data_IF_445908627951
#
_entry.id   IF_445908627951
#
_cell.length_a   1.000
_cell.length_b   1.000
_cell.length_c   1.000
_cell.angle_alpha   90.00
_cell.angle_beta   90.00
_cell.angle_gamma   90.00
#
_symmetry.space_group_name_H-M   'P 1'
#
loop_
_entity.id
_entity.type
_entity.pdbx_description
1 polymer ?
#
# COMPACT_ATOMS: atom_id res chain seq x y z
N UNK A 1 95.95 -1.14 -116.35
CA UNK A 1 94.87 -2.46 -115.81
C UNK A 1 94.03 -2.44 -116.89
N UNK A 2 94.05 -4.14 -117.74
CA UNK A 2 93.45 -4.82 -118.00
C UNK A 2 91.93 -4.92 -118.39
N UNK A 3 91.25 -4.54 -119.15
CA UNK A 3 89.34 -4.55 -119.10
C UNK A 3 89.33 -6.02 -119.81
N UNK A 4 89.26 -7.19 -118.84
CA UNK A 4 88.76 -8.40 -119.91
C UNK A 4 87.24 -8.51 -120.31
N UNK A 5 86.53 -8.15 -120.68
CA UNK A 5 85.63 -8.54 -121.65
C UNK A 5 84.92 -9.83 -121.49
N UNK A 6 83.78 -10.50 -121.05
CA UNK A 6 83.12 -11.81 -121.20
C UNK A 6 82.15 -11.21 -121.94
N UNK A 7 81.42 -12.54 -122.36
CA UNK A 7 80.60 -12.86 -123.38
C UNK A 7 79.07 -13.02 -121.98
N UNK A 8 78.28 -12.34 -122.39
CA UNK A 8 76.89 -11.65 -121.34
C UNK A 8 75.70 -11.99 -122.28
N UNK A 9 74.60 -12.09 -121.65
CA UNK A 9 73.45 -12.17 -122.08
C UNK A 9 71.93 -13.22 -121.13
N UNK A 10 70.95 -12.77 -121.78
CA UNK A 10 69.81 -13.80 -120.91
C UNK A 10 70.18 -15.20 -120.82
N UNK A 11 69.89 -16.31 -120.10
CA UNK A 11 70.22 -17.15 -119.86
C UNK A 11 69.92 -18.18 -120.82
N UNK A 12 68.84 -18.26 -121.60
CA UNK A 12 67.92 -18.74 -122.93
C UNK A 12 69.07 -18.24 -123.67
N UNK A 13 69.69 -17.18 -124.40
CA UNK A 13 70.62 -16.85 -125.35
C UNK A 13 72.25 -17.30 -124.83
N UNK A 14 72.98 -17.32 -123.90
CA UNK A 14 74.32 -18.29 -122.85
C UNK A 14 73.61 -19.23 -123.37
N UNK A 15 72.87 -20.31 -123.34
CA UNK A 15 72.32 -21.55 -123.61
C UNK A 15 72.72 -21.57 -125.04
N UNK A 16 72.54 -20.66 -125.69
CA UNK A 16 72.89 -21.12 -127.30
C UNK A 16 74.26 -20.53 -127.63
N UNK A 17 75.08 -19.98 -126.81
CA UNK A 17 76.45 -19.29 -126.97
C UNK A 17 77.38 -21.11 -127.79
N UNK A 18 78.05 -20.55 -128.54
CA UNK A 18 78.99 -21.18 -128.76
C UNK A 18 80.26 -20.54 -128.19
N UNK A 19 81.16 -21.38 -127.35
CA UNK A 19 82.02 -21.03 -126.34
C UNK A 19 83.12 -21.58 -126.80
N UNK A 20 84.56 -20.51 -127.19
CA UNK A 20 85.66 -21.05 -127.14
C UNK A 20 86.30 -22.25 -126.09
N UNK A 21 87.27 -22.97 -126.02
CA UNK A 21 88.06 -23.59 -124.88
C UNK A 21 88.39 -22.12 -124.53
N UNK A 22 88.28 -22.08 -122.85
CA UNK A 22 88.35 -21.18 -121.92
C UNK A 22 87.42 -20.21 -122.05
N UNK A 23 86.71 -19.85 -122.73
CA UNK A 23 85.82 -18.53 -123.14
C UNK A 23 84.97 -18.49 -121.81
N UNK A 24 84.78 -17.69 -121.27
CA UNK A 24 82.98 -17.37 -120.50
C UNK A 24 82.52 -16.66 -120.55
N UNK A 25 81.23 -17.07 -120.28
CA UNK A 25 80.15 -16.31 -120.44
C UNK A 25 79.27 -16.15 -119.46
N UNK A 26 78.45 -14.84 -119.34
CA UNK A 26 77.65 -15.14 -117.80
C UNK A 26 76.12 -14.57 -118.53
N UNK A 27 75.64 -15.61 -117.84
CA UNK A 27 73.48 -15.40 -117.84
C UNK A 27 73.01 -14.26 -116.99
N UNK A 28 72.58 -13.21 -117.18
CA UNK A 28 72.71 -12.13 -116.35
C UNK A 28 71.33 -12.18 -115.53
N UNK A 29 70.60 -12.84 -115.98
CA UNK A 29 69.22 -13.18 -115.27
C UNK A 29 68.98 -14.16 -114.01
N UNK A 30 69.89 -14.91 -114.35
CA UNK A 30 70.09 -16.47 -113.83
C UNK A 30 71.16 -16.58 -112.53
N UNK A 31 72.53 -15.91 -112.88
CA UNK A 31 73.09 -15.47 -112.28
C UNK A 31 74.93 -16.95 -112.51
N UNK A 32 74.14 -17.55 -113.50
CA UNK A 32 74.65 -18.74 -113.90
C UNK A 32 75.95 -18.24 -114.94
N UNK A 33 77.34 -19.01 -114.54
CA UNK A 33 78.73 -18.55 -115.17
C UNK A 33 78.88 -19.88 -115.62
N UNK A 34 79.28 -19.99 -117.43
CA UNK A 34 79.47 -20.97 -118.18
C UNK A 34 81.50 -20.65 -118.60
N UNK A 35 81.69 -21.69 -118.74
CA UNK A 35 83.27 -21.80 -119.75
C UNK A 35 82.87 -22.59 -120.87
N UNK A 36 83.58 -22.15 -121.79
CA UNK A 36 83.85 -23.15 -123.11
C UNK A 36 84.98 -24.23 -122.88
N UNK A 37 84.71 -25.30 -122.78
CA UNK A 37 85.58 -26.67 -123.01
C UNK A 37 85.84 -27.47 -124.40
N UNK A 38 86.61 -28.29 -124.41
CA UNK A 38 86.99 -29.18 -125.45
C UNK A 38 85.77 -29.72 -126.27
N UNK A 39 84.56 -30.28 -125.09
CA UNK A 39 83.34 -31.07 -125.71
C UNK A 39 82.50 -30.35 -125.61
N UNK A 40 82.20 -28.71 -125.82
CA UNK A 40 80.93 -27.51 -125.75
C UNK A 40 81.82 -26.41 -124.39
N UNK A 41 80.62 -26.02 -123.99
CA UNK A 41 80.37 -25.71 -122.51
C UNK A 41 79.94 -26.15 -121.43
N UNK A 42 80.47 -25.87 -120.44
CA UNK A 42 79.95 -26.34 -118.72
C UNK A 42 79.22 -25.08 -117.90
N UNK A 43 78.46 -25.52 -117.37
CA UNK A 43 77.88 -24.85 -116.60
C UNK A 43 78.55 -24.97 -114.97
N UNK A 44 79.26 -23.80 -114.65
CA UNK A 44 80.35 -23.92 -113.00
C UNK A 44 79.81 -23.58 -111.98
N UNK A 45 78.78 -22.54 -111.54
CA UNK A 45 77.94 -22.21 -110.45
C UNK A 45 76.81 -23.10 -109.94
N UNK A 46 75.97 -23.14 -109.07
CA UNK A 46 74.88 -23.93 -109.06
C UNK A 46 73.85 -23.75 -109.88
N UNK A 47 72.52 -23.73 -110.57
CA UNK A 47 71.71 -23.29 -111.13
C UNK A 47 70.87 -22.42 -110.10
N UNK A 48 70.45 -21.17 -110.83
CA UNK A 48 69.60 -20.24 -110.31
C UNK A 48 69.99 -19.27 -108.89
N UNK A 49 71.27 -18.95 -109.33
CA UNK A 49 71.40 -17.48 -108.23
C UNK A 49 70.89 -16.59 -108.16
N UNK A 50 69.67 -16.30 -107.34
CA UNK A 50 69.32 -15.27 -106.29
C UNK A 50 68.15 -15.41 -105.45
N UNK A 51 68.09 -16.03 -104.43
CA UNK A 51 67.31 -16.55 -103.26
C UNK A 51 66.34 -15.27 -103.26
N UNK A 52 65.45 -15.49 -104.19
CA UNK A 52 63.85 -14.17 -103.51
C UNK A 52 63.45 -14.80 -102.79
N UNK A 53 63.22 -16.48 -102.40
CA UNK A 53 62.58 -16.95 -101.25
C UNK A 53 63.28 -18.60 -100.70
N UNK A 54 63.51 -18.66 -99.46
CA UNK A 54 63.77 -19.38 -99.19
C UNK A 54 62.59 -21.00 -99.18
N UNK A 55 63.01 -22.18 -99.57
CA UNK A 55 62.37 -23.83 -100.18
C UNK A 55 61.89 -24.26 -99.19
N UNK A 56 62.79 -24.31 -98.08
CA UNK A 56 62.01 -25.25 -96.61
C UNK A 56 63.46 -25.75 -96.15
N UNK A 57 63.32 -25.78 -94.81
CA UNK A 57 64.87 -26.63 -94.22
C UNK A 57 64.40 -27.95 -94.62
N UNK A 58 65.58 -29.07 -95.07
CA UNK A 58 66.18 -29.99 -95.66
C UNK A 58 65.51 -31.08 -94.31
N UNK A 59 65.73 -30.68 -92.70
CA UNK A 59 65.81 -31.37 -91.62
C UNK A 59 65.06 -30.55 -90.60
N UNK A 60 63.52 -30.41 -90.65
CA UNK A 60 62.34 -29.99 -89.92
C UNK A 60 63.20 -29.78 -88.11
N UNK A 61 62.62 -28.45 -87.80
CA UNK A 61 63.11 -28.49 -86.42
C UNK A 61 61.90 -28.35 -85.69
N UNK A 62 62.12 -28.74 -84.37
CA UNK A 62 60.61 -29.36 -83.75
C UNK A 62 60.91 -27.64 -82.50
N UNK A 63 59.86 -27.03 -82.53
CA UNK A 63 59.81 -25.92 -81.89
C UNK A 63 58.76 -26.49 -80.28
N UNK A 64 59.61 -26.50 -79.16
CA UNK A 64 58.45 -26.45 -78.01
C UNK A 64 58.41 -25.45 -76.65
N UNK A 65 57.78 -25.39 -76.02
CA UNK A 65 57.93 -24.77 -74.95
C UNK A 65 57.89 -25.62 -73.14
N UNK A 66 58.88 -25.30 -72.51
CA UNK A 66 58.54 -25.91 -71.15
C UNK A 66 58.86 -25.00 -70.08
N UNK A 67 58.25 -25.33 -68.88
CA UNK A 67 58.05 -24.55 -67.54
C UNK A 67 56.53 -24.19 -67.54
N UNK A 68 56.19 -22.77 -67.07
CA UNK A 68 55.16 -22.35 -66.37
C UNK A 68 54.31 -22.50 -67.05
N UNK A 69 54.47 -22.45 -68.53
CA UNK A 69 53.79 -22.95 -69.50
C UNK A 69 53.93 -24.00 -70.20
N UNK A 70 53.39 -25.05 -71.05
CA UNK A 70 54.21 -26.16 -71.81
C UNK A 70 53.19 -26.25 -72.99
N UNK A 71 54.18 -26.65 -74.14
CA UNK A 71 53.10 -26.50 -75.37
C UNK A 71 54.20 -27.85 -76.16
N UNK A 72 53.63 -28.77 -76.66
CA UNK A 72 53.91 -29.62 -77.45
C UNK A 72 54.74 -29.61 -78.35
N UNK A 73 55.77 -30.40 -79.24
CA UNK A 73 56.42 -29.94 -79.93
C UNK A 73 56.19 -30.38 -80.90
N UNK A 74 55.91 -29.08 -81.81
CA UNK A 74 55.50 -28.97 -83.47
C UNK A 74 56.82 -28.48 -84.42
N UNK A 75 57.01 -29.96 -85.00
CA UNK A 75 57.91 -29.30 -86.43
C UNK A 75 57.49 -28.43 -87.58
N UNK A 76 58.73 -27.21 -87.63
CA UNK A 76 58.97 -26.19 -88.53
C UNK A 76 59.52 -26.60 -89.37
N UNK A 77 59.57 -26.15 -90.84
CA UNK A 77 60.63 -26.32 -91.85
C UNK A 77 60.74 -25.19 -92.74
N UNK A 78 59.22 -24.31 -92.41
CA UNK A 78 59.31 -23.18 -93.25
C UNK A 78 58.44 -23.32 -94.48
N UNK A 79 57.50 -24.39 -94.38
CA UNK A 79 56.71 -24.27 -95.77
C UNK A 79 55.51 -23.48 -95.65
N UNK A 80 55.11 -23.05 -94.06
CA UNK A 80 53.56 -22.48 -93.37
C UNK A 80 54.44 -22.40 -91.60
N UNK A 81 53.41 -21.18 -91.63
CA UNK A 81 53.18 -20.58 -90.11
C UNK A 81 53.04 -22.10 -89.50
N UNK A 82 53.74 -21.96 -88.32
CA UNK A 82 53.09 -22.82 -87.13
C UNK A 82 52.86 -22.01 -85.88
N UNK A 83 51.63 -23.07 -85.62
CA UNK A 83 50.67 -22.45 -84.18
C UNK A 83 51.44 -23.10 -83.04
N UNK A 84 52.36 -22.50 -82.21
CA UNK A 84 52.47 -23.42 -80.48
C UNK A 84 51.69 -23.09 -79.83
N UNK A 85 50.57 -23.91 -79.09
CA UNK A 85 49.63 -23.95 -78.29
C UNK A 85 50.04 -24.21 -76.76
N UNK A 86 50.47 -22.99 -76.12
CA UNK A 86 50.62 -22.79 -74.73
C UNK A 86 49.43 -23.31 -73.84
N UNK A 87 49.95 -24.55 -73.04
CA UNK A 87 48.76 -24.83 -71.78
C UNK A 87 49.45 -23.52 -70.28
N UNK A 88 48.99 -23.61 -69.98
CA UNK A 88 49.68 -22.88 -68.38
C UNK A 88 49.58 -24.63 -67.84
N UNK A 89 50.75 -24.31 -66.89
CA UNK A 89 50.88 -25.69 -65.97
C UNK A 89 50.14 -26.05 -64.84
N UNK A 90 49.46 -26.86 -64.71
CA UNK A 90 48.84 -27.18 -62.86
C UNK A 90 49.49 -26.88 -61.93
N UNK A 91 49.11 -25.73 -61.09
CA UNK A 91 50.03 -25.43 -59.70
C UNK A 91 49.53 -26.37 -58.87
N UNK A 92 50.00 -27.65 -58.32
CA UNK A 92 49.85 -28.93 -57.53
C UNK A 92 49.70 -28.72 -55.80
N UNK A 93 49.31 -26.79 -55.90
CA UNK A 93 49.01 -26.71 -54.55
C UNK A 93 47.84 -26.30 -54.51
N UNK A 94 46.88 -25.95 -55.92
CA UNK A 94 46.07 -24.85 -56.01
C UNK A 94 44.74 -25.75 -56.65
N UNK A 95 43.25 -25.74 -56.06
CA UNK A 95 42.59 -25.96 -56.84
C UNK A 95 41.41 -25.20 -57.17
N UNK A 96 40.36 -25.20 -58.23
CA UNK A 96 39.96 -24.49 -58.65
C UNK A 96 38.86 -23.70 -57.33
N UNK A 97 38.74 -22.52 -57.10
CA UNK A 97 37.81 -21.95 -55.95
C UNK A 97 38.23 -20.36 -55.91
N UNK A 98 37.40 -19.80 -54.86
CA UNK A 98 37.68 -18.64 -54.44
C UNK A 98 38.14 -18.33 -53.01
N UNK A 99 39.78 -18.28 -53.15
CA UNK A 99 40.12 -17.89 -52.12
C UNK A 99 40.22 -16.59 -51.73
N UNK A 100 40.57 -16.14 -50.27
CA UNK A 100 40.46 -14.61 -49.49
C UNK A 100 41.97 -14.48 -49.29
N UNK A 101 43.20 -15.01 -48.92
CA UNK A 101 44.03 -15.29 -48.76
C UNK A 101 44.95 -15.80 -49.67
N UNK A 102 46.40 -15.48 -50.42
CA UNK A 102 46.88 -15.83 -51.05
C UNK A 102 48.38 -15.91 -51.09
N UNK A 103 48.89 -16.58 -51.23
CA UNK A 103 50.71 -17.08 -50.85
C UNK A 103 51.54 -16.90 -51.97
N UNK A 104 52.11 -15.58 -52.45
CA UNK A 104 53.02 -15.63 -54.04
C UNK A 104 54.51 -16.01 -53.32
N UNK A 105 55.17 -16.34 -54.31
CA UNK A 105 56.52 -16.62 -54.89
C UNK A 105 57.22 -15.29 -54.89
N UNK A 106 58.67 -15.65 -54.86
CA UNK A 106 59.44 -14.20 -54.89
C UNK A 106 59.53 -13.47 -56.48
N UNK A 107 58.58 -14.55 -57.55
CA UNK A 107 58.29 -13.88 -58.85
C UNK A 107 56.31 -13.32 -59.33
N UNK A 108 55.84 -13.23 -58.06
CA UNK A 108 54.52 -13.12 -57.89
C UNK A 108 53.59 -13.49 -58.29
N UNK A 109 53.91 -15.50 -58.60
CA UNK A 109 52.96 -16.26 -58.59
C UNK A 109 52.57 -16.67 -57.75
N UNK A 110 50.88 -17.08 -57.68
CA UNK A 110 50.23 -17.83 -56.21
C UNK A 110 50.66 -19.11 -56.61
N UNK A 111 50.79 -19.57 -54.87
CA UNK A 111 51.50 -20.94 -54.75
C UNK A 111 50.37 -21.63 -54.04
N UNK A 112 49.74 -20.75 -52.64
CA UNK A 112 48.79 -21.44 -52.08
C UNK A 112 47.70 -20.58 -51.99
N UNK A 113 46.05 -20.49 -52.05
CA UNK A 113 45.59 -19.78 -51.54
C UNK A 113 44.73 -20.75 -50.05
N UNK A 114 44.13 -19.44 -49.05
CA UNK A 114 43.41 -19.85 -47.96
C UNK A 114 42.65 -19.34 -47.90
N UNK A 115 41.29 -19.64 -47.14
CA UNK A 115 40.03 -18.93 -46.99
C UNK A 115 40.65 -18.11 -45.42
N UNK A 116 40.10 -17.00 -45.36
CA UNK A 116 40.29 -16.11 -43.72
C UNK A 116 39.90 -16.89 -42.55
N UNK A 117 40.70 -16.77 -41.34
CA UNK A 117 39.89 -17.37 -40.33
C UNK A 117 40.15 -16.54 -39.40
N UNK A 118 39.09 -16.39 -38.16
CA UNK A 118 39.50 -15.59 -37.18
C UNK A 118 40.37 -15.36 -36.56
N UNK A 119 42.27 -15.81 -36.31
CA UNK A 119 43.34 -15.45 -36.35
C UNK A 119 43.69 -14.69 -37.10
N UNK A 120 43.44 -14.38 -38.66
CA UNK A 120 43.79 -13.58 -39.35
C UNK A 120 42.99 -11.88 -38.67
N UNK A 121 42.15 -11.84 -38.09
CA UNK A 121 41.55 -10.70 -37.29
C UNK A 121 42.70 -10.48 -36.05
N UNK A 122 43.65 -9.84 -36.00
CA UNK A 122 44.34 -8.97 -34.97
C UNK A 122 43.66 -8.75 -34.18
N UNK A 123 44.33 -8.81 -33.00
CA UNK A 123 43.52 -7.97 -31.40
C UNK A 123 43.87 -6.25 -31.65
N UNK A 124 42.38 -5.47 -32.26
CA UNK A 124 42.10 -4.31 -32.00
C UNK A 124 42.09 -3.56 -30.77
N UNK A 125 42.91 -2.80 -30.36
CA UNK A 125 42.25 -2.10 -29.64
C UNK A 125 41.17 -1.18 -29.66
N UNK A 126 40.46 -0.60 -28.71
CA UNK A 126 39.43 0.41 -28.69
C UNK A 126 39.67 1.57 -29.60
N UNK A 127 41.07 1.79 -29.32
CA UNK A 127 41.47 3.14 -29.50
C UNK A 127 41.80 3.60 -30.86
N UNK A 128 41.95 2.52 -31.89
CA UNK A 128 41.62 2.17 -33.65
C UNK A 128 40.60 1.73 -33.56
N UNK A 129 39.37 1.88 -33.10
CA UNK A 129 38.21 1.57 -33.80
C UNK A 129 37.22 3.14 -33.66
N UNK A 130 37.15 3.59 -34.43
CA UNK A 130 36.38 5.18 -34.63
C UNK A 130 34.59 4.51 -34.12
N UNK A 131 33.97 5.84 -33.74
CA UNK A 131 32.34 5.27 -33.32
C UNK A 131 32.15 4.36 -31.89
N UNK A 132 33.08 3.63 -31.67
CA UNK A 132 32.89 2.77 -30.22
C UNK A 132 31.54 3.93 -28.93
N UNK A 133 30.63 3.45 -28.79
CA UNK A 133 30.39 4.16 -27.59
C UNK A 133 30.63 4.16 -26.33
N UNK A 134 30.94 5.15 -25.77
CA UNK A 134 31.68 5.06 -24.25
C UNK A 134 31.45 4.12 -23.09
N UNK A 135 30.30 3.12 -23.39
CA UNK A 135 30.50 1.98 -22.50
C UNK A 135 31.26 0.80 -23.24
N UNK A 136 31.02 0.79 -24.41
CA UNK A 136 32.02 -0.37 -25.80
C UNK A 136 33.85 -0.06 -25.24
N UNK A 137 33.68 1.07 -24.61
CA UNK A 137 35.52 1.32 -24.12
C UNK A 137 36.18 1.15 -22.19
N UNK A 138 34.88 1.00 -21.32
CA UNK A 138 34.56 0.62 -20.46
C UNK A 138 34.59 -0.78 -19.82
N UNK A 139 35.28 -1.49 -19.15
CA UNK A 139 35.26 -2.52 -18.63
C UNK A 139 34.01 -3.11 -18.12
N UNK A 140 33.55 -3.90 -17.93
CA UNK A 140 32.69 -4.86 -17.06
C UNK A 140 32.54 -5.21 -15.50
N UNK A 141 32.22 -5.04 -14.57
CA UNK A 141 32.03 -5.68 -13.43
C UNK A 141 31.27 -4.26 -12.46
N UNK A 142 31.69 -4.49 -10.82
CA UNK A 142 31.48 -3.80 -10.04
C UNK A 142 32.52 -2.82 -10.08
N UNK A 143 33.54 -2.90 -10.20
CA UNK A 143 34.35 -1.58 -9.74
C UNK A 143 33.85 -0.06 -10.21
N UNK A 144 34.68 0.59 -9.81
CA UNK A 144 34.09 1.75 -10.22
C UNK A 144 34.20 2.78 -11.46
N UNK A 145 33.70 3.10 -12.30
CA UNK A 145 33.96 3.06 -13.80
C UNK A 145 33.32 1.98 -14.61
N UNK A 146 33.42 1.28 -14.06
CA UNK A 146 32.95 -0.08 -14.83
C UNK A 146 31.57 0.08 -15.41
N UNK A 147 31.38 -0.64 -16.32
CA UNK A 147 29.44 -0.86 -16.95
C UNK A 147 29.09 -1.96 -16.07
N UNK A 148 27.95 -2.14 -15.29
CA UNK A 148 27.30 -2.80 -14.93
C UNK A 148 26.65 -4.00 -15.65
N UNK A 149 27.27 -5.28 -15.04
CA UNK A 149 26.65 -6.47 -15.76
C UNK A 149 25.44 -7.21 -14.69
N UNK A 150 24.16 -7.17 -15.83
CA UNK A 150 22.99 -7.47 -15.40
C UNK A 150 23.52 -9.27 -15.08
N UNK A 151 22.88 -9.04 -14.13
CA UNK A 151 22.87 -10.99 -13.66
C UNK A 151 21.61 -11.86 -14.32
N UNK A 152 21.72 -12.87 -13.74
CA UNK A 152 20.40 -13.85 -14.17
C UNK A 152 19.37 -13.44 -13.78
N UNK A 153 18.20 -13.42 -14.61
CA UNK A 153 17.14 -12.61 -14.09
C UNK A 153 16.97 -10.96 -14.72
N UNK A 154 17.40 -10.07 -14.83
CA UNK A 154 17.40 -9.09 -15.36
C UNK A 154 17.75 -8.11 -14.24
N UNK A 155 18.57 -8.89 -13.29
CA UNK A 155 18.74 -7.34 -12.14
C UNK A 155 20.46 -7.21 -12.05
N UNK A 156 20.99 -6.37 -11.23
CA UNK A 156 21.70 -5.79 -11.01
C UNK A 156 22.32 -6.33 -10.18
N UNK A 157 23.54 -6.81 -9.66
CA UNK A 157 24.40 -6.83 -8.37
C UNK A 157 23.79 -6.08 -7.36
N UNK A 158 22.99 -7.16 -5.92
CA UNK A 158 22.93 -6.02 -4.93
C UNK A 158 23.65 -4.71 -4.36
N UNK A 159 25.22 -5.40 -4.32
CA UNK A 159 26.22 -4.20 -4.24
C UNK A 159 26.58 -3.26 -4.85
N UNK A 160 25.78 -3.05 -5.91
CA UNK A 160 25.77 -2.06 -6.82
C UNK A 160 24.61 -1.20 -7.07
N UNK A 161 23.32 -1.07 -6.04
CA UNK A 161 22.28 -0.65 -5.45
C UNK A 161 23.04 0.27 -4.64
N UNK A 162 22.34 1.20 -4.28
CA UNK A 162 22.46 1.88 -2.64
C UNK A 162 21.86 1.45 -1.62
N UNK A 163 22.39 1.61 -0.77
CA UNK A 163 21.23 1.13 0.26
C UNK A 163 20.40 1.93 0.58
N UNK A 164 18.80 1.50 0.50
CA UNK A 164 17.82 2.28 1.24
C UNK A 164 16.99 1.77 2.17
N UNK A 165 17.91 1.33 3.38
CA UNK A 165 17.10 0.46 4.12
C UNK A 165 16.97 1.54 5.28
N UNK A 166 17.42 2.90 5.43
CA UNK A 166 17.19 4.33 6.29
C UNK A 166 16.10 5.11 4.97
N UNK A 167 16.08 4.99 4.12
CA UNK A 167 15.13 5.96 3.75
C UNK A 167 13.50 5.62 3.32
N UNK A 168 13.11 4.38 3.06
CA UNK A 168 12.07 3.72 3.29
C UNK A 168 11.52 2.84 4.21
N UNK A 169 10.13 2.54 4.48
CA UNK A 169 9.23 1.88 5.73
C UNK A 169 9.75 0.36 5.07
N UNK A 170 10.27 -0.58 6.02
CA UNK A 170 10.59 -1.57 5.14
C UNK A 170 9.00 -2.28 4.76
N UNK A 171 9.30 -3.22 4.24
CA UNK A 171 7.95 -3.76 4.43
C UNK A 171 7.15 -4.99 4.91
N UNK A 172 8.63 -5.10 5.94
CA UNK A 172 8.33 -5.87 7.24
C UNK A 172 7.56 -5.31 8.56
N UNK A 173 8.06 -3.79 8.40
CA UNK A 173 7.27 -3.01 9.16
C UNK A 173 5.38 -3.29 9.11
N UNK A 174 4.68 -3.14 10.37
CA UNK A 174 3.19 -3.01 10.51
C UNK A 174 2.91 -2.01 11.17
N UNK A 175 1.64 -1.64 10.66
CA UNK A 175 0.77 -0.90 11.65
C UNK A 175 -0.56 -1.31 12.15
N UNK A 176 -0.28 -1.52 13.61
CA UNK A 176 -0.78 -2.45 14.55
C UNK A 176 -1.09 -3.84 14.21
N UNK A 177 -0.19 -4.24 13.56
CA UNK A 177 -0.13 -6.20 13.32
C UNK A 177 -0.49 -6.07 11.90
N UNK A 178 -1.19 -4.97 10.87
CA UNK A 178 -1.34 -5.20 9.78
C UNK A 178 0.16 -5.09 8.69
N UNK A 179 0.51 -5.77 7.91
CA UNK A 179 1.46 -5.62 6.82
C UNK A 179 1.30 -4.53 5.70
N UNK A 180 2.50 -3.91 5.29
CA UNK A 180 2.48 -2.88 4.16
C UNK A 180 2.21 -3.23 2.80
N UNK A 181 1.66 -4.42 2.40
CA UNK A 181 1.51 -4.92 1.13
C UNK A 181 0.06 -4.22 0.49
N UNK A 182 -0.47 -3.35 0.89
CA UNK A 182 -1.42 -2.69 0.28
C UNK A 182 -1.93 -1.74 1.49
N UNK A 183 -3.10 -1.22 0.98
CA UNK A 183 -3.91 0.29 1.99
C UNK A 183 -3.98 -0.42 3.18
N UNK A 184 -3.72 0.03 4.27
CA UNK A 184 -3.76 -0.55 5.83
C UNK A 184 -5.43 0.21 5.90
N UNK A 185 -6.50 -0.72 6.56
CA UNK A 185 -7.82 0.18 7.10
C UNK A 185 -7.77 -0.57 8.89
N UNK A 186 -7.62 0.45 9.59
CA UNK A 186 -7.97 0.10 10.58
C UNK A 186 -9.49 0.00 11.13
N UNK A 187 -10.16 -0.82 11.85
CA UNK A 187 -11.50 -0.74 12.68
C UNK A 187 -10.57 -0.06 14.42
N UNK A 188 -11.90 0.39 15.18
CA UNK A 188 -11.86 1.43 16.41
C UNK A 188 -11.10 -0.02 17.26
N UNK A 189 -10.90 -1.37 17.23
CA UNK A 189 -10.45 -2.10 17.95
C UNK A 189 -8.74 -2.41 17.51
N UNK A 190 -8.46 -1.95 16.75
CA UNK A 190 -6.79 -2.15 16.12
C UNK A 190 -6.37 -1.11 16.80
N UNK A 191 -7.08 0.49 17.10
CA UNK A 191 -5.92 1.02 17.82
C UNK A 191 -6.38 1.37 19.38
N UNK A 192 -7.29 0.72 20.02
CA UNK A 192 -8.01 0.29 21.02
C UNK A 192 -8.87 1.39 21.29
N UNK A 193 -9.36 2.03 20.13
CA UNK A 193 -11.02 2.54 20.36
C UNK A 193 -12.03 1.71 20.35
N UNK A 194 -13.13 2.90 20.98
CA UNK A 194 -14.68 2.38 21.07
C UNK A 194 -14.91 2.71 19.70
N UNK A 195 -15.73 1.17 19.35
CA UNK A 195 -16.41 1.29 18.21
C UNK A 195 -17.93 2.44 18.19
N UNK A 196 -17.81 3.01 17.26
CA UNK A 196 -19.12 3.94 16.97
C UNK A 196 -20.25 3.19 16.96
N UNK A 197 -20.28 2.43 16.46
CA UNK A 197 -21.71 1.17 17.17
C UNK A 197 -21.86 1.13 18.55
N UNK A 198 -20.92 0.70 19.52
CA UNK A 198 -21.05 0.78 20.51
C UNK A 198 -21.74 1.86 21.45
N UNK A 199 -21.43 3.20 21.13
CA UNK A 199 -21.69 4.46 21.54
C UNK A 199 -23.39 4.28 21.76
N UNK A 200 -23.78 4.40 22.47
CA UNK A 200 -25.18 4.66 23.39
C UNK A 200 -26.00 3.72 22.45
N UNK A 201 -25.27 2.45 22.63
CA UNK A 201 -26.10 1.03 22.45
C UNK A 201 -26.23 0.17 23.66
N UNK A 202 -27.20 -0.50 23.71
CA UNK A 202 -27.56 -1.48 24.96
C UNK A 202 -26.30 -2.33 24.64
N UNK A 203 -25.88 -2.20 26.05
CA UNK A 203 -24.63 -3.28 26.49
C UNK A 203 -23.70 -2.90 25.92
N UNK A 204 -23.83 -1.21 25.55
CA UNK A 204 -22.30 -0.51 25.18
C UNK A 204 -21.80 0.41 25.83
N UNK A 205 -21.28 1.72 25.33
CA UNK A 205 -20.46 2.68 26.12
C UNK A 205 -21.72 3.95 26.41
N UNK A 206 -22.08 4.32 27.24
CA UNK A 206 -22.59 5.72 27.55
C UNK A 206 -21.90 6.59 26.73
N UNK A 207 -23.08 7.55 26.13
CA UNK A 207 -22.67 8.55 25.41
C UNK A 207 -21.81 10.07 26.38
N UNK A 208 -21.73 10.64 25.81
CA UNK A 208 -21.89 12.82 26.90
C UNK A 208 -22.63 13.06 26.16
N UNK A 209 -23.19 14.07 26.33
CA UNK A 209 -23.74 15.58 26.09
C UNK A 209 -22.74 16.40 26.32
N UNK A 210 -23.10 17.70 25.71
CA UNK A 210 -22.25 18.94 25.12
C UNK A 210 -21.39 19.10 26.78
N UNK A 211 -22.42 19.18 27.63
CA UNK A 211 -21.91 19.03 29.22
C UNK A 211 -21.18 18.74 29.52
N UNK A 212 -20.98 16.83 29.06
CA UNK A 212 -19.70 16.17 29.39
C UNK A 212 -20.00 15.05 30.69
N UNK A 213 -21.71 15.39 30.50
CA UNK A 213 -22.52 14.29 31.75
C UNK A 213 -23.13 13.12 30.61
N UNK A 214 -23.60 12.02 31.31
CA UNK A 214 -24.35 11.11 30.46
C UNK A 214 -26.04 11.84 30.79
N UNK A 215 -26.62 11.80 29.01
CA UNK A 215 -28.00 12.24 28.73
C UNK A 215 -28.62 11.31 29.70
N UNK A 216 -29.92 12.31 30.16
CA UNK A 216 -30.87 11.63 31.33
C UNK A 216 -31.38 10.66 30.39
N UNK A 217 -31.85 10.42 28.89
CA UNK A 217 -32.09 9.39 28.12
C UNK A 217 -31.62 8.12 28.20
N UNK A 218 -30.37 8.41 28.92
CA UNK A 218 -29.20 7.04 29.19
C UNK A 218 -29.29 6.69 30.67
N UNK A 219 -30.31 7.51 31.42
CA UNK A 219 -30.44 7.16 32.52
C UNK A 219 -31.77 6.49 33.12
N UNK A 220 -31.50 5.51 33.97
CA UNK A 220 -33.19 5.14 34.29
C UNK A 220 -34.11 6.55 34.81
N UNK A 221 -35.13 5.88 35.21
CA UNK A 221 -36.45 7.24 35.78
C UNK A 221 -36.29 7.16 36.76
N UNK A 222 -35.76 6.38 37.54
CA UNK A 222 -35.61 6.29 39.27
C UNK A 222 -34.30 7.46 39.55
N UNK A 223 -33.64 8.08 38.62
CA UNK A 223 -32.52 8.51 39.10
C UNK A 223 -32.76 10.15 39.38
N UNK A 224 -34.34 10.64 38.78
CA UNK A 224 -34.27 12.00 38.69
C UNK A 224 -35.86 11.59 39.78
N UNK A 225 -35.47 11.35 40.60
CA UNK A 225 -36.35 11.18 42.03
C UNK A 225 -37.56 12.29 42.29
N UNK A 226 -37.00 13.60 42.50
CA UNK A 226 -37.21 14.83 42.55
C UNK A 226 -37.58 16.00 41.71
N UNK A 227 -39.01 16.14 41.44
CA UNK A 227 -39.36 17.11 40.38
C UNK A 227 -40.16 18.45 40.77
N UNK A 228 -39.16 19.00 40.55
CA UNK A 228 -39.76 20.91 41.41
C UNK A 228 -40.76 21.58 40.41
N UNK A 229 -41.72 22.00 40.39
CA UNK A 229 -42.42 22.67 39.61
C UNK A 229 -43.10 24.25 40.26
N UNK A 230 -43.22 25.23 39.84
CA UNK A 230 -43.85 26.65 40.37
C UNK A 230 -45.13 26.40 41.43
N UNK A 231 -45.74 25.53 41.07
CA UNK A 231 -46.82 25.18 41.97
C UNK A 231 -48.11 23.81 41.46
N UNK A 232 -48.31 23.44 42.72
CA UNK A 232 -49.14 22.25 42.17
C UNK A 232 -50.08 22.00 41.19
N UNK A 233 -50.91 23.32 40.57
CA UNK A 233 -51.40 23.51 38.61
C UNK A 233 -50.44 23.15 37.71
N UNK A 234 -48.69 23.30 37.72
CA UNK A 234 -48.07 22.64 37.12
C UNK A 234 -47.14 21.79 37.08
N UNK A 235 -47.90 21.14 37.75
CA UNK A 235 -47.61 19.29 37.18
C UNK A 235 -48.35 18.59 36.29
N UNK A 236 -47.74 17.62 36.06
CA UNK A 236 -48.13 16.47 35.00
C UNK A 236 -49.43 16.38 35.15
N UNK A 237 -50.30 16.26 34.46
CA UNK A 237 -51.92 15.73 34.61
C UNK A 237 -52.05 14.24 35.58
N UNK A 238 -50.55 13.00 34.39
CA UNK A 238 -50.50 11.98 35.34
C UNK A 238 -49.02 12.07 35.83
N UNK A 239 -49.16 11.97 37.13
CA UNK A 239 -47.69 11.58 37.79
C UNK A 239 -46.95 10.20 37.04
N UNK A 240 -45.46 10.09 37.55
CA UNK A 240 -44.70 8.70 37.13
C UNK A 240 -44.79 8.09 38.51
N UNK A 241 -44.79 6.72 38.87
CA UNK A 241 -44.62 6.27 40.23
C UNK A 241 -43.03 6.03 40.79
N UNK A 242 -42.87 6.25 41.74
CA UNK A 242 -41.62 5.89 42.56
C UNK A 242 -41.40 7.72 41.94
N UNK A 243 -41.94 8.98 42.05
CA UNK A 243 -41.82 10.41 41.65
C UNK A 243 -41.85 11.12 43.04
N UNK A 244 -40.74 12.08 43.71
CA UNK A 244 -41.68 12.94 44.40
C UNK A 244 -41.58 13.83 43.71
N UNK A 245 -42.88 15.24 44.10
CA UNK A 245 -43.27 16.75 43.45
C UNK A 245 -42.89 17.89 44.32
N UNK A 246 -42.58 18.89 44.31
CA UNK A 246 -42.50 19.63 44.96
C UNK A 246 -43.34 21.05 44.26
N UNK A 247 -43.95 21.07 44.75
CA UNK A 247 -44.81 22.65 44.67
C UNK A 247 -43.76 23.83 45.33
N UNK A 248 -43.24 24.73 44.48
CA UNK A 248 -42.24 25.10 45.07
C UNK A 248 -42.85 26.99 46.13
N UNK A 249 -44.08 27.30 44.95
CA UNK A 249 -44.99 28.29 45.81
C UNK A 249 -45.33 27.96 47.47
N UNK A 250 -45.73 26.84 47.87
CA UNK A 250 -46.28 26.11 48.96
C UNK A 250 -45.23 25.18 49.54
N UNK A 251 -43.80 25.12 49.26
CA UNK A 251 -42.71 24.05 49.34
C UNK A 251 -43.36 22.90 49.86
N UNK A 252 -44.95 22.23 49.48
CA UNK A 252 -45.44 21.16 49.86
C UNK A 252 -45.00 20.18 48.76
N UNK A 253 -44.58 18.54 49.44
CA UNK A 253 -44.27 17.93 48.85
C UNK A 253 -45.56 16.66 48.76
N UNK A 254 -45.62 16.01 47.52
CA UNK A 254 -46.53 14.94 46.88
C UNK A 254 -45.66 13.66 46.55
N UNK A 255 -46.45 12.56 46.51
CA UNK A 255 -45.78 11.52 45.47
C UNK A 255 -47.17 11.45 44.81
N UNK A 256 -46.83 10.57 44.12
CA UNK A 256 -48.27 10.04 42.87
C UNK A 256 -48.54 8.88 43.27
N UNK A 257 -49.81 8.26 43.67
CA UNK A 257 -50.38 7.26 44.35
C UNK A 257 -51.08 6.46 43.04
N UNK A 258 -50.31 6.72 41.48
CA UNK A 258 -50.46 5.96 40.19
C UNK A 258 -52.07 6.27 40.47
N UNK A 259 -53.27 7.18 40.41
CA UNK A 259 -54.09 7.73 40.50
C UNK A 259 -54.61 9.12 40.81
N UNK A 260 -53.36 10.13 40.98
CA UNK A 260 -53.72 11.12 42.06
C UNK A 260 -52.23 10.92 42.80
N UNK A 261 -52.13 12.59 42.80
CA UNK A 261 -50.67 13.08 43.93
C UNK A 261 -51.15 13.26 45.22
N UNK A 262 -50.85 12.75 45.98
CA UNK A 262 -50.95 12.49 47.84
C UNK A 262 -49.39 13.80 48.55
N UNK A 263 -50.29 14.41 49.22
CA UNK A 263 -49.02 14.99 50.01
C UNK A 263 -48.46 14.44 50.94
N UNK A 264 -47.46 14.53 51.02
CA UNK A 264 -46.02 13.13 52.14
C UNK A 264 -46.39 14.19 53.68
N UNK A 265 -46.77 15.96 53.75
CA UNK A 265 -46.73 16.32 54.80
C UNK A 265 -48.05 17.23 54.70
N UNK A 266 -49.27 16.02 54.95
CA UNK A 266 -50.14 17.54 55.18
C UNK A 266 -49.89 18.02 56.42
N UNK A 267 -50.19 19.61 56.51
CA UNK A 267 -50.28 20.32 57.90
C UNK A 267 -51.35 19.65 59.02
N UNK A 268 -50.71 19.80 60.04
CA UNK A 268 -51.76 19.16 61.37
C UNK A 268 -53.14 20.26 61.57
N UNK A 269 -53.87 19.87 60.55
CA UNK A 269 -54.88 20.56 61.21
C UNK A 269 -55.51 20.67 62.90
N UNK A 270 -55.37 22.23 63.26
CA UNK A 270 -56.15 22.41 64.80
C UNK A 270 -57.96 22.55 64.50
N UNK A 271 -58.34 22.03 65.38
CA UNK A 271 -60.14 22.07 65.74
C UNK A 271 -60.30 21.04 66.86
N UNK A 272 -61.62 21.07 67.06
CA UNK A 272 -62.37 20.16 68.12
C UNK A 272 -62.97 19.06 67.59
N UNK A 273 -62.51 18.59 66.83
CA UNK A 273 -63.24 17.32 65.71
C UNK A 273 -62.21 15.57 66.46
N UNK A 274 -62.51 14.85 65.97
CA UNK A 274 -61.29 13.44 66.03
C UNK A 274 -60.20 13.31 65.30
N UNK A 275 -60.83 14.22 63.73
CA UNK A 275 -59.34 14.16 62.97
C UNK A 275 -58.90 15.33 62.98
N UNK A 276 -58.66 15.99 63.96
CA UNK A 276 -57.97 17.66 64.22
C UNK A 276 -57.21 17.56 65.40
N UNK A 277 -55.81 18.12 65.60
CA UNK A 277 -55.40 18.53 66.75
C UNK A 277 -55.78 19.42 67.91
N UNK A 278 -55.95 18.95 69.17
CA UNK A 278 -56.84 20.26 69.46
C UNK A 278 -55.97 21.59 69.96
N UNK A 279 -56.59 22.96 69.44
CA UNK A 279 -55.49 24.18 69.74
C UNK A 279 -54.60 24.37 71.06
N UNK A 280 -53.86 24.07 71.05
CA UNK A 280 -52.99 24.12 71.91
C UNK A 280 -53.25 25.21 73.14
N UNK A 281 -53.81 26.04 72.77
CA UNK A 281 -53.79 27.46 73.98
C UNK A 281 -55.49 26.98 74.76
N UNK A 282 -56.80 26.57 73.34
CA UNK A 282 -57.26 26.09 74.23
C UNK A 282 -57.47 24.77 75.37
N UNK A 283 -56.38 23.91 75.12
CA UNK A 283 -55.87 22.76 75.50
C UNK A 283 -55.20 23.33 76.94
N UNK A 284 -54.80 24.38 77.10
CA UNK A 284 -53.97 24.63 78.38
C UNK A 284 -54.85 25.50 79.20
N UNK A 285 -56.35 26.01 78.67
CA UNK A 285 -56.83 26.88 79.52
C UNK A 285 -57.89 25.67 80.10
N UNK A 286 -58.36 24.64 78.93
CA UNK A 286 -59.27 23.74 79.87
C UNK A 286 -58.06 23.14 81.17
N UNK A 287 -57.22 22.71 80.90
CA UNK A 287 -56.37 22.12 81.79
C UNK A 287 -56.16 22.17 83.20
N UNK A 288 -55.41 24.15 82.82
CA UNK A 288 -55.56 24.93 84.09
C UNK A 288 -56.97 25.30 84.85
N UNK A 289 -57.75 25.11 83.93
CA UNK A 289 -59.45 25.71 84.82
C UNK A 289 -59.84 24.25 85.95
N UNK A 290 -59.36 22.86 84.93
CA UNK A 290 -59.41 21.76 85.97
C UNK A 290 -58.17 21.83 87.13
N UNK A 291 -57.27 22.52 87.20
CA UNK A 291 -56.33 22.47 88.54
C UNK A 291 -57.03 23.81 89.64
N UNK A 292 -58.21 23.92 89.46
CA UNK A 292 -58.51 25.20 90.13
C UNK A 292 -59.15 24.28 91.37
N UNK A 293 -58.75 23.93 92.46
CA UNK A 293 -59.02 23.32 93.86
C UNK A 293 -59.81 23.91 94.79
N UNK A 294 -59.91 25.16 94.39
CA UNK A 294 -60.55 26.18 95.88
C UNK A 294 -61.51 27.05 95.46
N UNK A 295 -62.27 27.32 96.01
CA UNK A 295 -64.03 27.82 95.46
C UNK A 295 -64.40 27.19 94.57
N UNK A 296 -65.73 27.97 93.86
CA UNK A 296 -66.31 27.51 92.98
C UNK A 296 -65.95 27.53 91.42
N UNK A 297 -64.84 26.72 91.18
CA UNK A 297 -64.21 27.49 89.52
C UNK A 297 -65.48 27.03 88.56
N UNK A 298 -66.43 25.93 88.94
CA UNK A 298 -67.61 25.36 87.73
C UNK A 298 -68.97 26.40 87.98
N UNK A 299 -69.09 27.17 89.35
CA UNK A 299 -70.44 28.23 89.41
C UNK A 299 -71.48 27.60 89.29
N UNK A 300 -71.04 26.25 90.09
CA UNK A 300 -72.05 24.80 90.65
C UNK A 300 -72.84 25.61 91.59
N UNK A 301 -73.89 25.08 91.73
CA UNK A 301 -75.14 25.48 92.81
C UNK A 301 -75.28 24.70 93.41
N UNK A 302 -75.73 24.71 94.91
CA UNK A 302 -76.06 23.40 95.71
C UNK A 302 -77.06 22.33 95.42
N UNK A 303 -78.13 23.04 94.28
CA UNK A 303 -78.99 22.48 94.11
C UNK A 303 -78.54 21.30 92.60
N UNK A 304 -77.25 21.72 92.17
CA UNK A 304 -76.95 21.39 90.73
C UNK A 304 -76.17 19.88 91.06
N UNK A 305 -75.99 19.97 92.34
CA UNK A 305 -74.66 18.80 93.20
C UNK A 305 -76.14 18.33 94.13
N UNK A 306 -77.22 18.09 93.88
CA UNK A 306 -77.84 17.76 95.28
C UNK A 306 -77.84 17.80 96.20
N UNK A 307 -77.52 18.95 97.09
CA UNK A 307 -76.66 18.94 98.02
C UNK A 307 -78.20 20.14 98.60
N UNK A 308 -78.48 19.93 100.25
CA UNK A 308 -79.31 20.85 100.68
C UNK A 308 -78.81 22.25 101.09
N UNK A 309 -79.72 23.19 100.53
CA UNK A 309 -79.39 25.06 101.08
C UNK A 309 -78.89 24.72 102.92
N UNK A 310 -77.84 25.66 103.60
CA UNK A 310 -77.22 25.93 104.41
C UNK A 310 -78.04 26.41 105.27
N UNK A 311 -79.64 26.47 105.08
CA UNK A 311 -80.54 27.20 106.40
C UNK A 311 -81.63 26.12 106.69
N UNK A 312 -80.78 25.45 108.09
CA UNK A 312 -81.70 24.53 108.93
C UNK A 312 -81.40 24.98 110.56
N UNK A 313 -81.57 26.25 110.89
CA UNK A 313 -81.23 26.67 112.09
C UNK A 313 -83.11 27.19 112.77
N UNK A 314 -83.64 26.30 113.07
CA UNK A 314 -84.97 26.33 113.85
C UNK A 314 -86.11 25.40 114.09
N UNK A 315 -86.10 24.08 114.56
CA UNK A 315 -87.44 23.02 114.71
C UNK A 315 -86.67 22.93 115.79
N UNK A 316 -87.47 23.83 116.70
CA UNK A 316 -87.68 23.32 118.46
C UNK A 316 -88.50 22.35 118.39
N UNK A 317 -88.40 20.92 119.21
CA UNK A 317 -89.02 20.05 119.21
C UNK A 317 -89.71 20.37 120.47
N UNK A 318 -91.18 20.37 119.60
CA UNK A 318 -92.66 20.41 120.85
C UNK A 318 -92.57 18.58 121.67
N UNK A 319 -92.19 18.71 122.59
CA UNK A 319 -92.98 17.80 123.31
C UNK A 319 -94.54 17.06 123.03
N UNK A 320 -95.26 17.53 122.82
CA UNK A 320 -96.22 16.64 122.44
C UNK A 320 -96.48 15.57 121.26
N UNK A 321 -94.90 15.07 121.01
CA UNK A 321 -94.66 14.14 119.66
C UNK A 321 -94.40 12.59 120.94
N UNK A 322 -93.63 13.09 121.96
CA UNK A 322 -93.30 12.29 122.77
C UNK A 322 -94.38 11.71 123.60
N UNK A 323 -95.63 10.66 123.58
CA UNK A 323 -96.29 10.22 124.44
C UNK A 323 -96.18 9.80 125.51
N UNK A 324 -95.26 9.74 126.12
CA UNK A 324 -94.99 8.64 127.68
C UNK A 324 -94.94 10.11 128.82
N UNK A 325 -94.28 10.99 128.46
CA UNK A 325 -93.76 11.98 129.70
C UNK A 325 -94.95 13.24 129.88
N UNK A 326 -95.57 12.65 131.05
CA UNK A 326 -97.13 13.10 131.34
C UNK A 326 -96.62 15.06 132.16
N UNK A 327 -97.34 15.88 131.79
CA UNK A 327 -96.25 17.14 132.32
C UNK A 327 -97.23 17.25 133.83
N UNK A 328 -95.92 17.16 134.56
CA UNK A 328 -96.14 17.59 136.04
C UNK A 328 -95.20 18.78 136.53
N UNK A 329 -94.80 19.64 137.24
CA UNK A 329 -94.25 21.08 137.39
C UNK A 329 -92.88 21.48 137.32
N UNK A 330 -92.52 19.95 136.65
CA UNK A 330 -90.88 20.19 137.21
C UNK A 330 -90.04 19.69 136.02
N UNK A 331 -90.39 20.12 134.92
CA UNK A 331 -89.63 19.56 133.61
C UNK A 331 -89.52 20.84 133.10
N UNK A 332 -88.16 21.52 133.10
CA UNK A 332 -87.65 22.59 132.52
C UNK A 332 -86.38 22.44 131.40
N UNK A 333 -86.49 23.13 130.00
CA UNK A 333 -85.41 23.03 129.28
C UNK A 333 -85.03 24.81 129.60
N UNK A 334 -83.32 24.68 129.81
CA UNK A 334 -82.85 26.23 130.36
C UNK A 334 -82.36 27.05 128.61
N UNK A 335 -82.60 28.25 128.69
CA UNK A 335 -82.36 29.10 127.52
C UNK A 335 -81.14 28.83 126.72
N UNK A 336 -80.31 28.04 127.30
CA UNK A 336 -79.00 27.20 126.24
C UNK A 336 -78.87 26.25 125.63
N UNK A 337 -80.74 25.65 125.76
CA UNK A 337 -80.90 24.31 125.36
C UNK A 337 -79.95 22.85 126.09
N UNK A 338 -80.02 23.10 127.69
CA UNK A 338 -79.62 22.05 128.26
C UNK A 338 -81.23 21.34 129.37
N UNK A 339 -81.27 20.12 129.23
CA UNK A 339 -82.35 19.58 130.18
C UNK A 339 -81.99 19.04 131.68
N UNK A 340 -82.63 19.90 132.60
CA UNK A 340 -82.04 18.86 133.62
C UNK A 340 -83.32 19.02 134.44
N UNK A 341 -83.30 16.98 135.43
CA UNK A 341 -83.94 16.63 136.00
C UNK A 341 -83.81 17.01 137.35
N UNK A 342 -84.29 17.41 138.56
CA UNK A 342 -83.94 17.42 139.55
C UNK A 342 -84.04 16.93 140.84
N UNK A 343 -85.63 15.76 140.31
CA UNK A 343 -85.31 15.15 141.31
C UNK A 343 -86.32 13.76 140.87
N UNK A 344 -86.24 12.67 140.87
CA UNK A 344 -86.82 11.31 140.22
C UNK A 344 -87.36 10.80 141.46
N UNK A 345 -89.12 10.84 141.92
CA UNK A 345 -89.05 10.49 142.99
C UNK A 345 -89.65 8.65 143.18
N UNK A 346 -88.43 8.23 144.08
CA UNK A 346 -89.10 7.40 144.71
C UNK A 346 -88.45 5.61 143.79
N UNK A 347 -88.08 5.80 142.83
CA UNK A 347 -87.16 4.52 142.09
C UNK A 347 -85.18 4.59 142.36
N UNK A 348 -84.52 4.32 143.47
CA UNK A 348 -83.07 4.81 143.23
C UNK A 348 -82.48 3.67 142.33
N UNK A 349 -82.45 3.96 141.18
CA UNK A 349 -81.38 3.18 140.34
C UNK A 349 -79.74 3.48 140.75
N UNK A 350 -79.34 1.79 140.50
CA UNK A 350 -77.65 2.02 140.54
C UNK A 350 -77.29 2.41 138.87
#
# INVERSE_FOLDING_TARGET
MAKIQIKRGLQAAVARLELAEGELAVALDTGNVYVGTTSGKVHINPTGGTADTAERLKTPRAFSAAGDATAEAVNFDGSADVRLQLVLAALSGLKAGTYTKVTVNNKGQVTAGQMLEVSDIPSIPSSKVTGLGTAAAANTGAEEGNVPVVQAGGKLLASLLPDLSGTYVPVTTTINGKPLSGNVTLAAGDVGAVPAAEKGAANGVATLGSDGKVPAAQLPSYVDDVLEFENRAAFPEEGEDGKIYVAEDTNLTYRWSGTQYVEISPSLALGETSSTAYPGDKGKAAYDHSQIKTGNPHGTTAADVGAAPAAHTGVAASASQLGHVKPGAEFKVGGDGSLSLSTVDGGTFE
#
